data_IF_867855006327
#
_entry.id   IF_867855006327
#
_cell.length_a   1.000
_cell.length_b   1.000
_cell.length_c   1.000
_cell.angle_alpha   90.00
_cell.angle_beta   90.00
_cell.angle_gamma   90.00
#
_symmetry.space_group_name_H-M   'P 1'
#
loop_
_entity.id
_entity.type
_entity.pdbx_description
1 polymer ?
#
# COMPACT_ATOMS: atom_id res chain seq x y z
N UNK A 1 8.20 20.78 27.03
CA UNK A 1 9.15 19.43 26.50
C UNK A 1 7.67 18.01 26.63
N UNK A 2 6.93 17.56 27.15
CA UNK A 2 6.14 16.38 27.38
C UNK A 2 5.10 16.52 25.82
N UNK A 3 4.55 17.56 25.59
CA UNK A 3 4.01 18.08 24.51
C UNK A 3 4.92 18.30 22.94
N UNK A 4 5.88 18.70 23.06
CA UNK A 4 7.24 18.38 22.17
C UNK A 4 7.15 16.90 21.94
N UNK A 5 7.65 15.69 22.61
CA UNK A 5 7.69 14.65 22.67
C UNK A 5 6.27 13.71 21.61
N UNK A 6 4.87 14.39 22.52
CA UNK A 6 3.61 13.32 22.67
C UNK A 6 3.42 13.84 20.73
N UNK A 7 3.72 15.08 20.40
CA UNK A 7 3.89 15.51 18.97
C UNK A 7 4.59 15.01 18.26
N UNK A 8 5.72 14.69 18.57
CA UNK A 8 6.95 13.34 17.68
C UNK A 8 6.11 12.50 17.71
N UNK A 9 5.91 11.86 18.62
CA UNK A 9 5.61 10.33 19.06
C UNK A 9 4.08 10.27 17.64
N UNK A 10 3.03 11.03 17.64
CA UNK A 10 2.01 11.48 16.81
C UNK A 10 2.66 11.46 15.20
N UNK A 11 3.45 12.16 15.08
CA UNK A 11 4.20 12.18 14.13
C UNK A 11 5.12 10.91 13.35
N UNK A 12 5.66 9.80 14.31
CA UNK A 12 6.36 9.01 13.81
C UNK A 12 5.30 7.54 13.57
N UNK A 13 3.86 7.62 14.53
CA UNK A 13 3.00 6.94 13.90
C UNK A 13 2.07 7.69 12.28
N UNK A 14 1.79 8.65 12.21
CA UNK A 14 1.48 9.09 10.80
C UNK A 14 2.86 8.50 10.13
N UNK A 15 3.88 8.36 10.29
CA UNK A 15 4.72 8.41 8.81
C UNK A 15 4.44 6.57 9.18
N UNK A 16 4.51 6.08 9.86
CA UNK A 16 4.86 4.92 10.05
C UNK A 16 3.42 4.11 9.35
N UNK A 17 2.46 4.59 9.38
CA UNK A 17 0.63 4.59 8.57
C UNK A 17 1.46 4.63 6.85
N UNK A 18 1.40 6.17 6.37
CA UNK A 18 2.28 6.17 5.23
C UNK A 18 3.23 5.30 4.50
N UNK A 19 4.42 4.44 5.45
CA UNK A 19 5.27 3.68 4.95
C UNK A 19 3.87 2.53 4.78
N UNK A 20 3.44 1.86 5.78
CA UNK A 20 3.01 0.68 5.43
C UNK A 20 1.46 0.68 4.48
N UNK A 21 1.34 2.01 4.42
CA UNK A 21 -0.26 1.72 3.13
C UNK A 21 0.94 1.64 1.84
N UNK A 22 2.04 2.63 1.97
CA UNK A 22 3.20 2.74 0.51
C UNK A 22 3.74 1.04 0.15
N UNK A 23 3.66 0.73 1.30
CA UNK A 23 4.18 -1.09 1.08
C UNK A 23 3.21 -1.70 0.88
N UNK A 24 2.26 -2.07 1.12
CA UNK A 24 0.75 -2.94 1.21
C UNK A 24 0.52 -2.46 -0.87
N UNK A 25 0.66 -1.00 -1.12
CA UNK A 25 0.07 -0.78 -2.55
C UNK A 25 1.51 -1.27 -3.37
N UNK A 26 2.69 -0.77 -3.26
CA UNK A 26 3.89 -1.86 -3.59
C UNK A 26 3.90 -3.11 -3.95
N UNK A 27 3.89 -3.46 -2.80
CA UNK A 27 3.63 -5.37 -2.76
C UNK A 27 2.81 -5.79 -3.75
N UNK A 28 1.22 -5.41 -4.05
CA UNK A 28 0.43 -5.51 -4.76
C UNK A 28 1.19 -5.15 -6.03
N UNK A 29 1.38 -3.90 -6.58
CA UNK A 29 1.89 -3.46 -8.21
C UNK A 29 3.56 -4.55 -8.19
N UNK A 30 3.88 -5.44 -6.98
CA UNK A 30 5.22 -6.17 -7.35
C UNK A 30 4.91 -7.55 -7.69
N UNK A 31 3.54 -8.05 -7.03
CA UNK A 31 2.91 -9.30 -7.26
C UNK A 31 2.45 -9.72 -8.66
N UNK A 32 1.52 -8.33 -8.81
CA UNK A 32 1.18 -8.27 -10.43
C UNK A 32 2.29 -8.71 -11.72
N UNK A 33 3.28 -7.21 -11.45
CA UNK A 33 4.29 -7.35 -12.53
C UNK A 33 5.26 -8.88 -12.34
N UNK A 34 5.15 -9.00 -10.95
CA UNK A 34 6.49 -10.64 -11.33
C UNK A 34 4.83 -12.00 -12.10
N UNK A 35 3.82 -11.57 -11.60
CA UNK A 35 2.81 -12.48 -12.66
C UNK A 35 2.59 -12.45 -14.22
N UNK A 36 3.01 -11.04 -13.97
CA UNK A 36 2.77 -10.64 -15.92
C UNK A 36 3.86 -11.21 -16.32
N UNK A 37 5.31 -11.60 -15.76
CA UNK A 37 6.70 -11.98 -16.11
C UNK A 37 6.69 -12.87 -16.36
N UNK A 38 6.04 -13.76 -15.31
CA UNK A 38 6.08 -15.32 -15.13
C UNK A 38 5.10 -16.04 -15.69
N UNK A 39 3.93 -15.66 -16.01
CA UNK A 39 3.32 -17.16 -16.57
C UNK A 39 3.70 -16.78 -18.11
N UNK A 40 4.07 -15.73 -18.81
CA UNK A 40 4.16 -15.93 -20.09
C UNK A 40 6.18 -17.16 -20.67
N UNK A 41 6.33 -17.28 -19.69
CA UNK A 41 8.12 -17.95 -19.25
C UNK A 41 7.33 -19.24 -19.26
N UNK A 42 6.12 -19.73 -18.13
CA UNK A 42 5.09 -21.06 -18.44
C UNK A 42 4.90 -21.37 -19.91
N UNK A 43 4.37 -20.72 -20.82
CA UNK A 43 4.04 -20.59 -22.04
C UNK A 43 5.24 -20.45 -23.61
N UNK A 44 6.64 -20.94 -22.84
CA UNK A 44 8.03 -20.68 -23.76
C UNK A 44 7.45 -19.48 -24.66
N UNK A 45 7.06 -18.63 -24.09
CA UNK A 45 7.27 -17.14 -24.49
C UNK A 45 8.13 -16.23 -24.25
N UNK A 46 8.94 -16.26 -24.93
CA UNK A 46 10.83 -15.28 -24.79
C UNK A 46 10.83 -14.04 -25.68
N UNK A 47 11.51 -13.06 -25.52
CA UNK A 47 11.72 -11.79 -26.05
C UNK A 47 10.65 -10.57 -25.95
N UNK A 48 10.67 -9.91 -26.55
CA UNK A 48 9.52 -8.48 -27.28
C UNK A 48 8.25 -8.88 -26.56
N UNK A 49 7.71 -10.00 -27.02
CA UNK A 49 6.01 -10.66 -26.94
C UNK A 49 6.05 -10.82 -25.54
N UNK A 50 7.02 -11.69 -24.64
CA UNK A 50 6.59 -11.63 -23.48
C UNK A 50 6.40 -10.10 -22.81
N UNK A 51 6.80 -9.25 -22.95
CA UNK A 51 6.74 -7.67 -22.16
C UNK A 51 5.20 -7.10 -22.93
N UNK A 52 5.24 -7.42 -23.80
CA UNK A 52 3.35 -7.27 -24.73
C UNK A 52 2.48 -8.05 -23.50
N UNK A 53 2.71 -9.43 -23.42
CA UNK A 53 1.84 -10.12 -22.93
C UNK A 53 1.59 -9.75 -21.27
N UNK A 54 2.98 -9.41 -20.69
CA UNK A 54 2.99 -8.87 -19.59
C UNK A 54 2.02 -7.88 -19.42
N UNK A 55 2.32 -6.44 -19.96
CA UNK A 55 1.45 -5.51 -20.33
C UNK A 55 -0.25 -5.31 -19.93
N UNK A 56 -0.87 -6.54 -21.41
CA UNK A 56 -1.93 -7.00 -21.43
C UNK A 56 -2.46 -7.72 -20.25
N UNK A 57 -1.68 -8.25 -19.50
CA UNK A 57 -2.42 -8.70 -17.98
C UNK A 57 -2.13 -7.85 -17.37
N UNK A 58 -1.22 -6.58 -17.31
CA UNK A 58 -1.15 -6.03 -15.99
C UNK A 58 -2.78 -4.46 -16.23
N UNK A 59 -2.87 -4.51 -17.23
CA UNK A 59 -4.05 -3.68 -17.73
C UNK A 59 -5.35 -3.89 -17.23
N UNK A 60 -6.05 -5.44 -16.72
CA UNK A 60 -7.17 -5.72 -16.08
C UNK A 60 -6.88 -5.28 -14.86
N UNK A 61 -5.77 -5.74 -14.29
CA UNK A 61 -5.09 -5.64 -12.79
C UNK A 61 -5.09 -4.15 -12.54
N UNK A 62 -4.57 -3.19 -13.19
CA UNK A 62 -4.60 -1.80 -13.08
C UNK A 62 -6.37 -1.04 -13.10
N UNK A 63 -6.81 -1.77 -13.77
CA UNK A 63 -8.17 -1.20 -13.79
C UNK A 63 -9.25 -1.74 -12.80
N UNK A 64 -8.88 -2.76 -12.10
CA UNK A 64 -9.35 -3.71 -11.22
C UNK A 64 -8.62 -2.32 -9.50
N UNK A 65 -7.28 -2.26 -9.72
CA UNK A 65 -6.97 -1.67 -8.88
C UNK A 65 -7.22 -0.11 -8.47
N UNK A 66 -7.98 0.30 -9.61
CA UNK A 66 -8.34 2.15 -9.68
C UNK A 66 -9.90 2.12 -9.09
N UNK A 67 -10.56 0.92 -9.52
CA UNK A 67 -11.75 0.67 -9.13
C UNK A 67 -11.94 0.04 -8.01
N UNK A 68 -10.87 -0.04 -7.43
CA UNK A 68 -11.12 -0.79 -5.78
C UNK A 68 -11.46 0.43 -4.75
N UNK A 69 -12.18 0.10 -4.31
CA UNK A 69 -12.86 1.03 -3.34
C UNK A 69 -11.87 0.97 -2.28
N UNK A 70 -10.44 1.68 -2.25
CA UNK A 70 -9.17 1.85 -1.49
C UNK A 70 -9.94 2.27 0.20
N UNK A 71 -10.88 3.22 -0.08
CA UNK A 71 -11.64 3.63 1.66
C UNK A 71 -11.57 2.00 2.38
N UNK A 72 -11.89 1.63 2.12
CA UNK A 72 -12.13 0.31 3.29
C UNK A 72 -10.26 -0.56 3.75
N UNK A 73 -9.83 -0.70 2.67
CA UNK A 73 -8.98 -1.46 3.19
C UNK A 73 -8.13 -0.21 3.92
N UNK A 74 -8.28 0.99 3.35
CA UNK A 74 -6.74 2.48 4.42
C UNK A 74 -8.10 2.68 5.27
N UNK A 75 -9.16 2.71 5.41
CA UNK A 75 -10.12 3.26 6.46
C UNK A 75 -9.56 2.02 7.58
N UNK A 76 -9.63 0.88 7.38
CA UNK A 76 -9.55 -0.41 8.71
C UNK A 76 -8.06 0.03 8.83
N UNK A 77 -7.07 0.30 8.32
CA UNK A 77 -5.59 0.41 8.75
C UNK A 77 -5.78 1.91 9.31
N UNK A 78 -6.07 3.17 8.91
CA UNK A 78 -6.82 4.02 9.77
C UNK A 78 -7.53 4.19 10.49
N UNK A 79 -8.23 3.29 10.83
CA UNK A 79 -8.80 2.67 11.85
C UNK A 79 -8.08 1.91 13.33
N UNK A 80 -7.26 1.26 12.60
CA UNK A 80 -6.08 0.65 13.63
C UNK A 80 -5.12 1.64 14.29
N UNK A 81 -4.34 2.60 13.02
CA UNK A 81 -3.09 3.49 13.66
C UNK A 81 -4.45 4.94 14.46
N UNK A 82 -5.50 5.13 14.18
CA UNK A 82 -6.29 6.02 15.38
C UNK A 82 -6.74 5.63 16.46
N UNK A 83 -6.78 4.19 16.74
CA UNK A 83 -6.50 3.90 18.11
C UNK A 83 -5.26 3.82 18.90
N UNK A 84 -4.03 3.85 18.24
CA UNK A 84 -2.76 4.04 18.35
C UNK A 84 -2.53 5.56 18.78
N UNK A 85 -3.01 7.00 17.91
CA UNK A 85 -2.95 8.15 17.88
C UNK A 85 -3.79 8.38 19.19
N UNK A 86 -5.09 7.84 19.45
CA UNK A 86 -6.20 8.34 20.13
C UNK A 86 -5.51 8.93 21.70
N UNK A 87 -4.87 7.68 22.25
CA UNK A 87 -4.27 7.98 23.75
C UNK A 87 -3.28 9.00 23.79
N UNK A 88 -2.29 9.31 22.70
CA UNK A 88 -1.71 10.24 22.36
C UNK A 88 -2.24 11.90 22.34
N UNK A 89 -3.00 12.15 21.46
CA UNK A 89 -4.17 12.94 21.01
C UNK A 89 -4.79 13.45 22.67
N UNK A 90 -5.10 12.65 23.76
CA UNK A 90 -5.71 12.58 24.88
C UNK A 90 -4.97 13.17 25.74
N UNK A 91 -3.45 12.58 25.60
CA UNK A 91 -2.29 13.47 26.72
C UNK A 91 -2.34 14.63 26.37
N UNK A 92 -2.11 15.18 25.03
CA UNK A 92 -1.83 16.22 24.40
C UNK A 92 -2.54 17.16 24.54
N UNK A 93 -4.06 16.94 24.51
CA UNK A 93 -5.56 18.11 24.93
C UNK A 93 -5.34 18.07 26.83
N UNK A 94 -4.97 17.56 27.14
CA UNK A 94 -4.35 18.04 28.96
C UNK A 94 -3.88 18.10 28.87
#
# INVERSE_FOLDING_TARGET
MRIALLRGARAIVMACFVVCAAALVGLSIYAVLQFGLWWPKLAGIDGSTRLILAAVTMLPFLLLFTKLNWSRPLGWLSARFNRLVEPIDRAIER
#
